data_IF_752028835313
#
_entry.id   IF_752028835313
#
_cell.length_a   1.000
_cell.length_b   1.000
_cell.length_c   1.000
_cell.angle_alpha   90.00
_cell.angle_beta   90.00
_cell.angle_gamma   90.00
#
_symmetry.space_group_name_H-M   'P 1'
#
loop_
_entity.id
_entity.type
_entity.pdbx_description
1 polymer ?
#
# COMPACT_ATOMS: atom_id res chain seq x y z
N UNK A 1 2.19 5.56 18.02
CA UNK A 1 1.37 7.03 17.42
C UNK A 1 2.03 6.28 15.96
N UNK A 2 0.95 6.57 15.13
CA UNK A 2 0.75 5.94 13.85
C UNK A 2 1.51 7.02 12.91
N UNK A 3 2.50 7.27 12.35
CA UNK A 3 3.42 7.97 11.86
C UNK A 3 2.92 8.00 10.17
N UNK A 4 2.72 9.06 9.04
CA UNK A 4 2.07 9.10 7.58
C UNK A 4 3.84 8.92 7.15
N UNK A 5 3.77 7.95 6.03
CA UNK A 5 5.18 8.23 5.04
C UNK A 5 5.00 9.27 4.00
N UNK A 6 6.12 9.72 3.50
CA UNK A 6 6.49 10.52 2.32
C UNK A 6 6.85 9.40 1.04
N UNK A 7 7.66 8.38 1.55
CA UNK A 7 8.39 7.74 0.67
C UNK A 7 8.36 6.34 1.32
N UNK A 8 8.82 5.22 0.65
CA UNK A 8 9.15 3.77 0.50
C UNK A 8 10.79 3.82 1.10
N UNK A 9 11.48 3.37 2.27
CA UNK A 9 12.63 3.20 2.42
C UNK A 9 12.94 1.73 2.61
N UNK A 10 14.29 1.04 2.47
CA UNK A 10 14.85 -0.09 2.59
C UNK A 10 14.48 -0.59 3.86
N UNK A 11 14.71 0.22 4.91
CA UNK A 11 13.50 -0.87 6.62
C UNK A 11 12.44 -0.72 5.97
N UNK A 12 11.18 0.03 5.35
CA UNK A 12 10.14 0.05 5.31
C UNK A 12 9.62 -1.53 4.21
N UNK A 13 10.72 -2.13 3.13
CA UNK A 13 10.35 -2.92 2.56
C UNK A 13 10.78 -4.22 3.41
N UNK A 14 11.94 -4.20 3.75
CA UNK A 14 12.90 -5.55 4.90
C UNK A 14 11.65 -6.22 6.23
N UNK A 15 10.97 -5.04 6.80
CA UNK A 15 9.91 -4.97 8.01
C UNK A 15 9.31 -5.50 7.20
N UNK A 16 8.68 -5.80 6.01
CA UNK A 16 7.85 -6.76 5.10
C UNK A 16 8.06 -8.13 4.54
N UNK A 17 9.78 -7.84 4.35
CA UNK A 17 9.84 -9.04 3.74
C UNK A 17 9.89 -9.92 4.12
N UNK A 18 9.64 -10.47 4.68
CA UNK A 18 9.48 -12.46 5.61
C UNK A 18 9.41 -13.50 4.44
N UNK A 19 10.23 -13.80 4.08
CA UNK A 19 10.55 -15.20 2.70
C UNK A 19 9.67 -16.56 3.28
N UNK A 20 8.61 -16.09 4.11
CA UNK A 20 7.85 -16.98 5.12
C UNK A 20 7.00 -16.49 5.15
N UNK A 21 5.73 -16.29 4.56
CA UNK A 21 4.39 -15.56 4.88
C UNK A 21 3.48 -16.14 6.07
N UNK A 22 3.51 -15.38 7.00
CA UNK A 22 3.30 -15.56 8.66
C UNK A 22 1.98 -15.60 8.29
N UNK A 23 1.09 -15.07 7.34
CA UNK A 23 -0.46 -14.78 7.24
C UNK A 23 -0.88 -14.84 6.16
N UNK A 24 -0.69 -15.86 5.15
CA UNK A 24 -0.68 -16.09 4.13
C UNK A 24 -0.48 -15.02 2.85
N UNK A 25 0.33 -13.84 3.31
CA UNK A 25 0.69 -12.77 2.08
C UNK A 25 1.55 -13.18 1.64
N UNK A 26 1.78 -12.52 0.22
CA UNK A 26 2.79 -13.00 -0.53
C UNK A 26 3.98 -12.70 -0.70
N UNK A 27 5.20 -12.94 -0.18
CA UNK A 27 6.30 -12.42 -0.14
C UNK A 27 6.56 -11.09 -1.13
N UNK A 28 6.84 -10.06 -0.24
CA UNK A 28 6.96 -8.60 -1.31
C UNK A 28 6.08 -8.21 -1.19
N UNK A 29 4.82 -8.41 -0.42
CA UNK A 29 3.27 -7.85 -0.83
C UNK A 29 3.67 -6.91 0.58
N UNK A 30 3.56 -5.06 0.39
CA UNK A 30 3.51 -4.49 1.33
C UNK A 30 2.26 -3.70 1.49
N UNK A 31 1.10 -3.75 2.39
CA UNK A 31 -0.07 -3.32 2.84
C UNK A 31 -0.14 -2.00 2.74
N UNK A 32 -0.98 -1.01 2.32
CA UNK A 32 -1.09 0.20 2.82
C UNK A 32 -2.28 0.99 2.69
N UNK A 33 -2.51 2.05 3.29
CA UNK A 33 -2.99 3.15 3.52
C UNK A 33 -3.07 4.47 2.78
N UNK A 34 -3.97 5.00 2.24
CA UNK A 34 -3.74 6.31 1.47
C UNK A 34 -4.95 7.57 1.98
N UNK A 35 -4.58 8.68 2.48
CA UNK A 35 -5.84 9.62 3.22
C UNK A 35 -5.93 10.50 1.61
N UNK A 36 -6.64 10.58 1.12
CA UNK A 36 -7.24 11.40 -0.25
C UNK A 36 -7.07 12.71 0.28
N UNK A 37 -7.75 12.79 1.44
CA UNK A 37 -8.19 14.19 1.90
C UNK A 37 -6.56 14.99 2.44
N UNK A 38 -6.06 14.76 2.97
CA UNK A 38 -4.94 15.14 3.60
C UNK A 38 -3.48 14.55 2.55
N UNK A 39 -3.36 13.81 1.55
CA UNK A 39 -2.42 13.63 0.97
C UNK A 39 -1.46 12.65 2.10
N UNK A 40 -1.72 11.80 2.46
CA UNK A 40 -1.14 11.05 3.07
C UNK A 40 -0.87 9.68 3.22
N UNK A 41 0.25 8.77 3.32
CA UNK A 41 0.11 7.48 3.36
C UNK A 41 0.58 6.75 4.37
N UNK A 42 -0.20 5.54 5.10
CA UNK A 42 -0.16 4.67 6.55
C UNK A 42 0.60 3.47 5.98
N UNK A 43 1.55 2.84 6.17
CA UNK A 43 2.24 1.66 6.39
C UNK A 43 1.08 0.53 7.49
N UNK A 44 0.69 -0.33 6.87
CA UNK A 44 -0.45 -1.13 7.40
C UNK A 44 0.49 -1.94 8.23
N UNK A 45 0.46 -2.08 9.67
CA UNK A 45 1.35 -3.24 10.75
C UNK A 45 1.51 -4.64 9.61
N UNK A 46 3.10 -5.28 9.64
CA UNK A 46 2.81 -6.49 9.05
C UNK A 46 1.72 -7.77 9.65
N UNK A 47 1.34 -7.50 10.82
CA UNK A 47 0.86 -8.34 11.85
C UNK A 47 -0.95 -7.83 11.94
N UNK A 48 -1.14 -6.95 11.19
CA UNK A 48 -2.97 -6.33 11.28
C UNK A 48 -3.17 -6.44 9.54
N UNK A 49 -4.34 -6.45 9.11
CA UNK A 49 -5.02 -6.37 7.98
C UNK A 49 -5.44 -5.25 8.17
N UNK A 50 -5.83 -4.67 6.84
CA UNK A 50 -6.87 -3.36 6.52
C UNK A 50 -7.92 -2.88 7.53
N UNK A 51 -8.81 -4.19 7.99
CA UNK A 51 -10.04 -3.45 8.25
C UNK A 51 -9.74 -3.64 10.22
N UNK A 52 -8.66 -4.49 10.62
CA UNK A 52 -8.10 -3.76 12.05
C UNK A 52 -7.78 -2.77 12.05
N UNK A 53 -6.73 -1.95 11.18
CA UNK A 53 -5.61 -1.08 11.13
C UNK A 53 -6.90 0.24 11.21
N UNK A 54 -7.32 0.44 10.07
CA UNK A 54 -7.91 1.70 9.41
C UNK A 54 -8.93 2.26 10.38
N UNK A 55 -9.36 1.63 11.22
CA UNK A 55 -10.54 1.98 12.31
C UNK A 55 -9.38 2.70 13.62
N UNK A 56 -8.28 1.90 13.38
CA UNK A 56 -7.06 3.62 13.90
C UNK A 56 -6.44 4.87 14.01
N UNK A 57 -6.74 5.27 12.67
CA UNK A 57 -6.28 6.24 11.98
C UNK A 57 -7.24 7.21 12.19
N UNK A 58 -6.58 8.61 12.65
CA UNK A 58 -7.48 9.59 13.21
C UNK A 58 -7.74 10.39 12.08
N UNK A 59 -9.73 10.78 12.09
CA UNK A 59 -9.90 11.89 11.14
C UNK A 59 -10.52 10.37 10.15
N UNK A 60 -11.75 9.84 10.52
CA UNK A 60 -13.03 8.71 10.25
C UNK A 60 -13.81 9.39 9.16
N UNK A 61 -13.49 9.76 8.35
CA UNK A 61 -14.32 9.78 7.04
C UNK A 61 -14.14 8.57 6.23
N UNK A 62 -14.69 7.69 6.42
CA UNK A 62 -14.31 6.30 5.93
C UNK A 62 -14.32 6.24 4.43
N UNK A 63 -14.61 7.09 3.30
CA UNK A 63 -14.38 6.82 2.13
C UNK A 63 -13.39 7.58 1.71
N UNK A 64 -12.40 8.48 2.72
CA UNK A 64 -11.50 9.19 1.93
C UNK A 64 -10.08 8.24 2.40
N UNK A 65 -10.02 7.25 3.28
CA UNK A 65 -9.58 5.85 3.79
C UNK A 65 -8.95 4.86 3.10
N UNK A 66 -8.42 4.98 1.45
CA UNK A 66 -8.56 4.06 0.43
C UNK A 66 -7.43 3.06 0.98
N UNK A 67 -7.70 1.41 1.18
CA UNK A 67 -6.95 0.31 1.56
C UNK A 67 -6.06 0.13 0.21
N UNK A 68 -4.79 0.26 -0.09
CA UNK A 68 -4.41 -0.38 -1.02
C UNK A 68 -2.99 -1.27 -0.96
N UNK A 69 -2.17 -2.43 -1.82
CA UNK A 69 -1.27 -2.69 -1.77
C UNK A 69 -0.57 -2.69 -2.91
N UNK A 70 1.13 -3.16 -2.41
CA UNK A 70 1.74 -3.14 -4.00
C UNK A 70 2.67 -4.30 -3.79
N UNK A 71 2.95 -5.34 -4.83
CA UNK A 71 4.04 -6.20 -4.84
C UNK A 71 5.16 -5.96 -5.17
N UNK A 72 5.88 -6.22 -4.67
CA UNK A 72 7.87 -6.17 -5.17
C UNK A 72 8.32 -7.27 -5.57
N UNK A 73 9.31 -7.60 -6.03
CA UNK A 73 10.10 -8.33 -6.45
C UNK A 73 11.53 -7.75 -6.30
N UNK A 74 12.66 -8.35 -5.29
CA UNK A 74 13.51 -8.39 -5.45
C UNK A 74 14.31 -9.26 -6.68
N UNK A 75 15.47 -8.41 -6.83
CA UNK A 75 16.92 -8.79 -7.88
C UNK A 75 18.08 -8.24 -7.62
N UNK A 76 18.87 -8.99 -7.16
CA UNK A 76 20.41 -8.20 -6.99
C UNK A 76 20.18 -7.35 -5.69
N UNK A 77 19.45 -7.41 -4.99
CA UNK A 77 19.22 -5.85 -3.73
C UNK A 77 18.69 -4.69 -4.63
N UNK A 78 17.94 -4.61 -5.78
CA UNK A 78 16.96 -4.11 -6.14
C UNK A 78 15.18 -4.66 -5.56
N UNK A 79 14.76 -3.39 -5.60
CA UNK A 79 13.43 -3.67 -5.68
C UNK A 79 12.41 -3.39 -6.73
N UNK A 80 11.67 -3.95 -7.19
CA UNK A 80 10.86 -3.79 -8.45
C UNK A 80 9.24 -3.60 -8.29
N UNK A 81 8.72 -3.25 -8.59
CA UNK A 81 7.20 -3.10 -8.56
C UNK A 81 6.85 -3.88 -9.69
N UNK A 82 5.90 -4.69 -9.44
CA UNK A 82 5.00 -5.81 -9.97
C UNK A 82 3.91 -5.42 -10.30
N UNK A 83 2.95 -4.98 -8.97
CA UNK A 83 1.55 -4.88 -9.15
C UNK A 83 1.17 -3.46 -8.04
N UNK A 84 0.62 -2.62 -8.48
CA UNK A 84 -0.36 -1.79 -7.20
C UNK A 84 -1.78 -1.96 -7.60
N UNK A 85 -2.25 -2.26 -6.99
CA UNK A 85 -3.69 -2.30 -6.51
C UNK A 85 -4.17 -1.50 -5.54
N UNK A 86 -5.53 -1.04 -6.03
CA UNK A 86 -6.45 0.58 -4.94
C UNK A 86 -7.75 -0.13 -4.62
N UNK A 87 -8.37 0.10 -3.76
CA UNK A 87 -9.41 -0.59 -3.20
C UNK A 87 -9.72 -1.81 -3.19
N UNK A 88 -9.04 -2.91 -2.86
CA UNK A 88 -9.24 -4.32 -2.84
C UNK A 88 -8.82 -5.11 -1.88
N UNK A 89 -9.54 -4.62 -0.80
CA UNK A 89 -9.38 -4.80 1.14
C UNK A 89 -10.66 -5.54 1.38
N UNK A 90 -9.96 -6.21 2.59
CA UNK A 90 -10.95 -6.93 3.77
C UNK A 90 -11.66 -5.62 4.28
N UNK A 91 -11.42 -4.38 4.60
CA UNK A 91 -12.23 -3.50 5.15
C UNK A 91 -13.11 -2.85 4.67
N UNK A 92 -13.05 -2.21 2.86
CA UNK A 92 -14.26 -2.18 2.44
C UNK A 92 -15.36 -3.23 2.09
N UNK A 93 -14.60 -4.45 2.08
CA UNK A 93 -15.81 -5.28 2.21
C UNK A 93 -16.36 -5.41 3.53
N UNK A 94 -16.09 -5.39 4.98
CA UNK A 94 -16.54 -5.31 6.09
C UNK A 94 -17.27 -4.14 6.42
N UNK A 95 -17.04 -3.01 5.85
CA UNK A 95 -17.95 -1.50 6.12
C UNK A 95 -18.26 -1.30 4.55
N UNK A 96 -18.58 -2.30 3.86
CA UNK A 96 -19.51 -2.30 2.81
C UNK A 96 -19.01 -0.65 1.98
N UNK A 97 -18.36 -0.25 1.96
CA UNK A 97 -18.20 0.83 1.28
C UNK A 97 -17.83 0.60 -0.07
N UNK A 98 -17.85 1.17 -0.97
CA UNK A 98 -18.15 1.25 -2.22
C UNK A 98 -18.20 2.91 -3.18
N UNK A 99 -15.86 2.70 -3.45
CA UNK A 99 -15.80 3.90 -3.83
C UNK A 99 -15.93 3.76 -5.40
N UNK A 100 -16.50 5.04 -5.40
CA UNK A 100 -16.30 5.87 -7.33
C UNK A 100 -15.40 5.51 -8.27
N UNK A 101 -15.33 5.09 -9.19
CA UNK A 101 -13.92 5.43 -10.31
C UNK A 101 -13.34 6.67 -9.93
N UNK A 102 -13.68 7.67 -9.66
CA UNK A 102 -12.89 8.63 -9.37
C UNK A 102 -12.11 8.90 -8.19
N UNK A 103 -12.73 8.41 -7.10
CA UNK A 103 -12.14 7.92 -5.80
C UNK A 103 -10.90 6.65 -5.79
N UNK A 104 -10.98 5.64 -7.00
CA UNK A 104 -10.05 5.04 -6.99
C UNK A 104 -9.09 5.38 -8.44
N UNK A 105 -9.49 6.00 -8.69
CA UNK A 105 -8.26 6.88 -9.78
C UNK A 105 -7.17 8.06 -9.16
N UNK A 106 -8.16 8.51 -8.15
CA UNK A 106 -7.25 9.63 -7.40
C UNK A 106 -6.46 8.68 -6.60
N UNK A 107 -6.26 7.76 -5.33
CA UNK A 107 -6.29 6.85 -4.38
C UNK A 107 -4.89 6.44 -5.70
N UNK A 108 -4.94 6.02 -7.07
CA UNK A 108 -4.08 5.37 -7.56
C UNK A 108 -2.83 6.06 -8.20
N UNK A 109 -3.71 7.41 -8.56
CA UNK A 109 -2.22 8.60 -8.51
C UNK A 109 -1.75 8.73 -7.42
N UNK A 110 -1.95 8.77 -5.94
CA UNK A 110 -1.17 8.98 -4.83
C UNK A 110 -0.17 7.83 -4.81
N UNK A 111 -0.75 6.58 -4.90
CA UNK A 111 -0.34 5.40 -4.41
C UNK A 111 1.08 5.11 -5.40
N UNK A 112 0.74 5.40 -6.81
CA UNK A 112 2.16 5.66 -7.94
C UNK A 112 3.23 6.54 -7.67
N UNK A 113 2.67 7.76 -7.36
CA UNK A 113 3.67 9.47 -6.74
C UNK A 113 3.98 8.60 -5.30
N UNK A 114 3.56 8.01 -4.50
CA UNK A 114 4.48 7.53 -3.54
C UNK A 114 5.65 6.60 -3.76
N UNK A 115 5.29 5.43 -4.83
CA UNK A 115 6.29 4.48 -5.22
C UNK A 115 7.31 5.06 -6.04
N UNK A 116 6.73 6.04 -7.35
CA UNK A 116 8.05 6.42 -8.42
C UNK A 116 8.89 7.80 -7.75
N UNK A 117 8.56 8.32 -6.30
CA UNK A 117 9.40 8.86 -5.35
C UNK A 117 10.76 8.01 -4.48
N UNK A 118 10.23 6.89 -4.29
CA UNK A 118 11.22 6.04 -3.46
C UNK A 118 12.22 5.54 -4.73
N UNK A 119 13.54 6.02 -3.56
CA UNK A 119 14.45 5.83 -4.74
C UNK A 119 15.09 4.31 -4.29
N UNK A 120 14.32 3.64 -3.80
CA UNK A 120 15.07 1.87 -3.83
C UNK A 120 14.29 1.36 -4.58
N UNK A 121 12.65 1.49 -5.31
CA UNK A 121 11.87 0.97 -6.23
C UNK A 121 12.24 1.43 -7.40
N UNK A 122 12.48 0.25 -8.00
CA UNK A 122 13.16 0.44 -9.82
C UNK A 122 11.25 0.00 -10.41
N UNK A 123 10.83 0.76 -11.44
CA UNK A 123 10.05 0.50 -12.35
C UNK A 123 10.24 0.05 -13.38
N UNK A 124 10.25 -1.51 -12.67
CA UNK A 124 10.79 -2.61 -14.27
C UNK A 124 9.38 -2.72 -14.58
N UNK A 125 8.64 -1.60 -15.65
CA UNK A 125 7.48 -1.83 -16.53
C UNK A 125 7.81 -2.33 -17.73
N UNK A 126 7.91 -3.54 -17.81
CA UNK A 126 7.34 -4.27 -19.00
C UNK A 126 8.30 -3.62 -20.21
N UNK A 127 9.33 -4.15 -20.22
CA UNK A 127 10.09 -4.14 -21.79
C UNK A 127 9.71 -5.57 -22.14
N UNK A 128 8.13 -6.02 -22.18
CA UNK A 128 7.76 -6.98 -23.01
C UNK A 128 7.99 -6.37 -24.68
N UNK A 129 8.73 -7.34 -25.45
CA UNK A 129 9.00 -6.66 -26.88
C UNK A 129 7.88 -8.16 -27.38
#
# INVERSE_FOLDING_TARGET
>A
MITPITCLTEEHILAYWNRKSRNGRQPGRIDLVVDTALDKHYLVPKDQEHKDFVPTLPFQESSELIPYWIQLREQEKRYSLTQLVVGASSYEAEHEIKHTMAELSRAHLFAWNLVTRSPIITLDMLCEK
#
